data_IF_521376059380
#
_entry.id   IF_521376059380
#
_cell.length_a   1.000
_cell.length_b   1.000
_cell.length_c   1.000
_cell.angle_alpha   90.00
_cell.angle_beta   90.00
_cell.angle_gamma   90.00
#
_symmetry.space_group_name_H-M   'P 1'
#
loop_
_entity.id
_entity.type
_entity.pdbx_description
1 polymer ?
#
# COMPACT_ATOMS: atom_id res chain seq x y z
N UNK A 1 2.53 4.23 -5.85
CA UNK A 1 1.78 5.28 -6.14
C UNK A 1 0.41 5.40 -6.75
N UNK A 2 0.04 4.40 -7.67
CA UNK A 2 -0.85 4.51 -8.56
C UNK A 2 -2.48 4.26 -7.20
N UNK A 3 -2.24 3.67 -6.67
CA UNK A 3 -3.25 4.00 -4.99
C UNK A 3 -3.69 5.29 -4.77
N UNK A 4 -2.65 5.98 -4.32
CA UNK A 4 -2.46 7.47 -3.70
C UNK A 4 -3.18 8.48 -4.68
N UNK A 5 -2.70 8.21 -5.71
CA UNK A 5 -3.34 9.15 -7.04
C UNK A 5 -4.48 9.08 -7.74
N UNK A 6 -5.27 7.91 -7.52
CA UNK A 6 -6.87 7.66 -8.01
C UNK A 6 -6.83 7.51 -8.91
N UNK A 7 -5.69 6.99 -9.59
CA UNK A 7 -5.48 6.96 -11.14
C UNK A 7 -6.26 5.60 -11.51
N UNK A 8 -5.93 4.38 -10.89
CA UNK A 8 -6.33 3.19 -11.69
C UNK A 8 -7.17 3.20 -10.65
N UNK A 9 -8.54 2.27 -11.41
CA UNK A 9 -9.41 1.73 -10.78
C UNK A 9 -8.90 0.07 -10.96
N UNK A 10 -7.97 -0.51 -11.50
CA UNK A 10 -7.68 -1.84 -11.57
C UNK A 10 -6.96 -2.24 -10.06
N UNK A 11 -6.06 -3.77 -10.75
CA UNK A 11 -5.59 -4.01 -10.04
C UNK A 11 -4.20 -3.86 -9.27
N UNK A 12 -4.21 -2.50 -8.59
CA UNK A 12 -2.72 -2.03 -8.15
C UNK A 12 -2.51 -2.71 -6.58
N UNK A 13 -0.89 -1.95 -6.36
CA UNK A 13 -0.44 -2.62 -4.64
C UNK A 13 -1.06 -1.01 -4.14
N UNK A 14 -1.47 -1.51 -3.29
CA UNK A 14 -2.08 -0.84 -2.07
C UNK A 14 -1.43 -0.50 -0.82
N UNK A 15 -0.69 -1.51 -0.26
CA UNK A 15 0.79 -1.86 0.75
C UNK A 15 1.67 -2.33 -0.29
N UNK A 16 2.90 -2.09 0.43
CA UNK A 16 3.73 -3.36 0.67
C UNK A 16 4.64 -3.15 1.58
N UNK A 17 4.96 -4.85 1.82
CA UNK A 17 5.12 -5.20 3.32
C UNK A 17 6.07 -6.17 3.50
N UNK A 18 7.35 -5.52 4.54
CA UNK A 18 9.06 -6.18 4.94
C UNK A 18 8.08 -7.64 5.13
N UNK A 19 7.57 -7.57 6.24
CA UNK A 19 6.90 -8.87 6.83
C UNK A 19 6.16 -9.82 5.96
N UNK A 20 6.63 -10.60 5.02
CA UNK A 20 6.60 -12.05 4.62
C UNK A 20 6.10 -13.20 4.73
N UNK A 21 4.64 -13.37 4.71
CA UNK A 21 3.62 -14.73 4.94
C UNK A 21 4.37 -15.93 4.69
N UNK A 22 4.68 -16.48 3.44
CA UNK A 22 5.74 -17.31 3.03
C UNK A 22 7.15 -17.56 3.77
N UNK A 23 7.78 -16.70 5.05
CA UNK A 23 8.53 -16.90 5.83
C UNK A 23 7.79 -17.13 6.98
N UNK A 24 6.65 -16.52 7.31
CA UNK A 24 5.98 -17.18 8.83
C UNK A 24 5.44 -18.49 8.25
N UNK A 25 4.92 -19.15 7.30
CA UNK A 25 4.88 -20.40 7.13
C UNK A 25 5.64 -21.55 6.46
N UNK A 26 6.91 -20.69 6.65
CA UNK A 26 8.10 -21.84 5.99
C UNK A 26 8.19 -22.39 4.64
N UNK A 27 7.68 -20.89 3.85
CA UNK A 27 7.20 -21.64 1.81
C UNK A 27 8.48 -20.62 1.31
N UNK A 28 9.21 -20.21 2.38
CA UNK A 28 10.18 -19.01 1.88
C UNK A 28 11.60 -19.86 1.14
N UNK A 29 12.04 -19.79 -0.36
CA UNK A 29 13.06 -20.42 -0.90
C UNK A 29 14.26 -19.67 -0.25
N UNK A 30 14.14 -18.42 0.71
CA UNK A 30 15.41 -18.33 1.43
C UNK A 30 16.13 -19.28 1.98
N UNK A 31 14.85 -19.66 3.44
CA UNK A 31 14.84 -21.06 4.25
C UNK A 31 15.74 -22.23 3.75
N UNK A 32 15.34 -22.66 2.36
CA UNK A 32 14.86 -23.37 1.65
C UNK A 32 16.39 -23.91 0.78
N UNK A 33 16.95 -23.02 0.79
CA UNK A 33 18.77 -23.13 0.06
C UNK A 33 19.27 -24.29 0.29
N UNK A 34 19.20 -25.35 -0.59
CA UNK A 34 20.22 -26.27 -0.16
C UNK A 34 19.11 -27.64 -0.30
N UNK A 35 18.11 -27.78 -0.25
CA UNK A 35 17.05 -28.67 0.01
C UNK A 35 16.31 -28.77 -1.25
N UNK A 36 16.75 -30.21 -2.20
CA UNK A 36 16.39 -30.41 -3.69
C UNK A 36 15.07 -30.78 -3.42
N UNK A 37 13.83 -30.48 -3.54
CA UNK A 37 12.37 -30.22 -4.26
C UNK A 37 11.69 -29.06 -3.78
N UNK A 38 12.57 -27.65 -2.88
CA UNK A 38 11.61 -26.47 -3.01
C UNK A 38 11.39 -26.13 -4.07
N UNK A 39 10.12 -25.68 -4.58
CA UNK A 39 9.47 -25.15 -5.72
C UNK A 39 10.03 -24.03 -5.74
N UNK A 40 10.74 -23.29 -6.55
CA UNK A 40 10.95 -21.68 -6.82
C UNK A 40 10.40 -21.28 -7.58
N UNK A 41 8.95 -21.60 -8.01
CA UNK A 41 7.67 -21.03 -8.41
C UNK A 41 7.02 -20.69 -6.67
N UNK A 42 6.98 -19.41 -6.69
CA UNK A 42 6.47 -18.39 -5.88
C UNK A 42 4.89 -18.27 -6.08
N UNK A 43 3.95 -18.88 -5.49
CA UNK A 43 2.48 -19.24 -6.11
C UNK A 43 1.98 -17.45 -4.81
N UNK A 44 0.91 -16.90 -5.70
CA UNK A 44 0.45 -15.75 -5.58
C UNK A 44 -0.45 -16.45 -3.75
N UNK A 45 -0.59 -15.67 -2.82
CA UNK A 45 -1.85 -15.93 -2.19
C UNK A 45 -2.75 -15.07 -1.65
N UNK A 46 -4.19 -14.94 -0.89
CA UNK A 46 -5.24 -14.08 -1.37
C UNK A 46 -5.49 -14.33 0.24
N UNK A 47 -5.40 -12.75 0.44
CA UNK A 47 -6.24 -12.45 1.91
C UNK A 47 -7.69 -11.91 1.40
N UNK A 48 -8.54 -12.70 2.19
CA UNK A 48 -10.02 -12.30 2.08
C UNK A 48 -10.51 -12.09 3.50
N UNK A 49 -10.97 -10.84 3.96
CA UNK A 49 -11.49 -9.83 4.14
C UNK A 49 -12.99 -9.49 4.37
N UNK A 50 -14.04 -10.22 5.02
CA UNK A 50 -15.43 -9.91 4.51
C UNK A 50 -15.27 -10.65 3.47
N UNK A 51 -15.85 -9.71 2.42
CA UNK A 51 -16.40 -9.64 1.21
C UNK A 51 -15.22 -8.62 -0.01
N UNK A 52 -13.90 -9.19 0.35
CA UNK A 52 -12.81 -8.18 -0.31
C UNK A 52 -11.94 -9.30 -0.71
N UNK A 53 -10.98 -9.50 -1.75
CA UNK A 53 -10.50 -10.47 -1.66
C UNK A 53 -8.98 -9.73 -2.63
N UNK A 54 -7.81 -9.49 -1.59
CA UNK A 54 -6.93 -8.88 -1.99
C UNK A 54 -5.73 -10.14 -2.21
N UNK A 55 -5.07 -9.68 -3.41
CA UNK A 55 -4.27 -10.75 -4.13
C UNK A 55 -2.65 -10.23 -3.52
N UNK A 56 -2.06 -11.33 -2.81
CA UNK A 56 -0.79 -11.20 -2.32
C UNK A 56 0.30 -11.85 -3.27
N UNK A 57 0.95 -11.00 -3.72
CA UNK A 57 2.23 -11.09 -4.54
C UNK A 57 3.50 -11.02 -3.82
N UNK A 58 4.83 -11.92 -3.54
CA UNK A 58 5.82 -12.17 -3.28
C UNK A 58 6.96 -11.87 -3.97
N UNK A 59 7.91 -10.88 -4.11
CA UNK A 59 9.34 -10.42 -4.26
C UNK A 59 10.24 -10.94 -3.46
N UNK A 60 10.52 -12.48 -3.71
CA UNK A 60 11.66 -13.34 -2.64
C UNK A 60 12.62 -12.44 -2.73
N UNK A 61 13.18 -11.34 -3.79
CA UNK A 61 14.61 -11.41 -3.80
C UNK A 61 15.20 -10.09 -2.63
N UNK A 62 13.79 -8.98 -3.02
CA UNK A 62 13.81 -8.01 -1.72
C UNK A 62 12.86 -8.61 -0.83
N UNK A 63 12.47 -9.63 -0.47
CA UNK A 63 11.65 -10.05 0.64
C UNK A 63 10.77 -8.99 0.96
N UNK A 64 9.81 -8.75 -0.36
CA UNK A 64 8.85 -7.40 -0.38
C UNK A 64 7.68 -8.50 -0.43
N UNK A 65 6.22 -8.05 0.31
CA UNK A 65 4.98 -8.47 -0.17
C UNK A 65 4.18 -7.67 -0.33
N UNK A 66 3.86 -7.67 -1.74
CA UNK A 66 2.83 -6.67 -2.31
C UNK A 66 1.43 -7.16 -2.31
N UNK A 67 0.42 -6.04 -1.25
CA UNK A 67 -0.83 -6.60 -1.25
C UNK A 67 -1.42 -5.36 -2.17
N UNK A 68 -1.78 -6.75 -3.69
CA UNK A 68 -2.77 -6.07 -5.05
C UNK A 68 -4.55 -5.87 -4.77
N UNK A 69 -5.34 -5.24 -4.87
CA UNK A 69 -6.12 -4.76 -4.45
C UNK A 69 -7.18 -3.62 -5.59
N UNK A 70 -8.04 -3.89 -5.70
CA UNK A 70 -9.07 -2.96 -6.51
C UNK A 70 -9.36 -1.81 -5.83
N UNK A 71 -9.25 -0.51 -6.11
CA UNK A 71 -10.00 1.21 -5.64
C UNK A 71 -11.11 0.39 -5.22
N UNK A 72 -11.96 0.72 -4.31
CA UNK A 72 -13.45 1.35 -3.86
C UNK A 72 -13.81 2.32 -4.72
N UNK A 73 -14.58 2.09 -4.83
CA UNK A 73 -15.71 3.31 -4.94
C UNK A 73 -15.61 4.41 -4.79
N UNK A 74 -15.97 3.93 -3.31
CA UNK A 74 -15.81 5.04 -1.91
C UNK A 74 -14.89 5.86 -1.95
N UNK A 75 -13.86 5.20 -1.76
CA UNK A 75 -12.84 6.00 -1.86
C UNK A 75 -12.51 6.66 -2.97
N UNK A 76 -12.87 6.14 -4.15
CA UNK A 76 -12.68 7.40 -5.14
C UNK A 76 -13.36 8.87 -5.34
N UNK A 77 -14.39 8.66 -4.92
CA UNK A 77 -15.14 9.58 -3.73
C UNK A 77 -15.04 10.48 -2.51
N UNK A 78 -13.86 10.11 -1.83
CA UNK A 78 -13.05 10.62 -1.06
C UNK A 78 -11.59 11.45 -1.17
N UNK A 79 -11.78 12.70 -0.58
CA UNK A 79 -10.62 13.58 -0.78
C UNK A 79 -9.56 12.93 -0.71
N UNK A 80 -8.35 13.20 -1.52
CA UNK A 80 -7.32 12.63 -1.21
C UNK A 80 -6.61 12.83 0.12
N UNK A 81 -5.88 12.07 0.94
CA UNK A 81 -5.44 12.25 2.02
C UNK A 81 -3.80 13.31 1.67
N UNK A 82 -4.17 14.76 2.28
CA UNK A 82 -3.23 15.59 2.56
C UNK A 82 -3.80 17.03 1.07
N UNK A 83 -5.06 16.07 0.66
CA UNK A 83 -5.69 17.40 -0.58
C UNK A 83 -6.54 18.29 0.44
N UNK A 84 -6.08 19.64 0.28
CA UNK A 84 -6.16 20.54 1.66
C UNK A 84 -7.98 21.04 1.19
N UNK A 85 -8.69 20.41 1.32
CA UNK A 85 -10.34 20.48 0.94
C UNK A 85 -10.86 19.67 2.18
N UNK A 86 -10.85 20.44 3.03
CA UNK A 86 -11.45 19.87 4.53
C UNK A 86 -11.65 21.59 4.75
N UNK A 87 -12.83 22.36 4.43
CA UNK A 87 -13.14 23.90 4.69
C UNK A 87 -13.76 23.76 6.27
N UNK A 88 -12.95 22.43 7.00
CA UNK A 88 -13.71 22.65 8.29
C UNK A 88 -12.60 21.70 9.41
N UNK A 89 -11.62 22.11 9.86
CA UNK A 89 -10.98 21.83 11.18
C UNK A 89 -9.46 21.06 10.94
N UNK A 90 -8.62 22.18 9.92
CA UNK A 90 -7.06 21.62 10.34
C UNK A 90 -6.45 21.94 11.32
N UNK A 91 -5.89 21.76 12.34
CA UNK A 91 -5.47 22.62 13.38
C UNK A 91 -4.04 23.18 12.65
N UNK A 92 -3.58 23.97 12.14
CA UNK A 92 -2.11 24.46 11.88
C UNK A 92 -2.03 25.31 10.35
N UNK A 93 -3.26 25.43 9.55
CA UNK A 93 -3.32 25.73 8.24
C UNK A 93 -3.51 27.59 8.58
N UNK A 94 -2.21 27.92 8.01
CA UNK A 94 -1.90 29.51 7.95
C UNK A 94 -2.15 29.63 6.48
N UNK A 95 -3.16 30.89 5.92
CA UNK A 95 -3.07 31.35 4.86
C UNK A 95 -2.35 31.99 4.42
N UNK A 96 -1.58 32.05 2.72
CA UNK A 96 -0.15 32.63 2.43
C UNK A 96 -0.10 34.04 2.54
N UNK A 97 -1.54 35.03 3.27
CA UNK A 97 -1.58 36.14 3.29
C UNK A 97 -1.06 36.39 4.96
N UNK A 98 -1.47 35.52 5.80
CA UNK A 98 -1.01 35.36 7.18
C UNK A 98 0.19 34.86 7.57
N UNK A 99 0.63 34.23 6.37
CA UNK A 99 2.17 33.37 6.55
C UNK A 99 3.08 35.21 6.55
N UNK A 100 2.88 35.88 5.48
CA UNK A 100 3.34 37.06 5.12
C UNK A 100 3.10 38.30 6.37
N UNK A 101 2.85 38.21 7.12
CA UNK A 101 2.40 38.77 8.23
C UNK A 101 3.24 38.21 9.39
N UNK A 102 3.82 37.28 9.59
CA UNK A 102 4.75 36.54 10.67
C UNK A 102 6.29 36.82 10.06
N UNK A 103 6.73 37.17 9.00
CA UNK A 103 8.27 37.92 8.33
C UNK A 103 8.86 38.91 9.16
N UNK A 104 9.57 39.15 9.86
CA UNK A 104 9.63 40.09 10.55
C UNK A 104 10.65 40.46 9.34
N UNK A 105 10.93 42.25 9.38
CA UNK A 105 11.46 42.89 8.33
C UNK A 105 12.90 42.85 9.22
#
# INVERSE_FOLDING_TARGET
AAYEAHEEAGEVPVMITKHCLRFSFNLCPKQAKGVTGVRTKVSDMQLIHQDEVLTLKFDCKPCEMHIIGKMKGHILHQPQPGSAQTQSGAVGYITPEDLLKTIKR
#
